data_IF_382860349458
#
_entry.id   IF_382860349458
#
_cell.length_a   1.000
_cell.length_b   1.000
_cell.length_c   1.000
_cell.angle_alpha   90.00
_cell.angle_beta   90.00
_cell.angle_gamma   90.00
#
_symmetry.space_group_name_H-M   'P 1'
#
loop_
_entity.id
_entity.type
_entity.pdbx_description
1 polymer ?
#
# COMPACT_ATOMS: atom_id res chain seq x y z
N UNK A 1 43.08 66.29 16.37
CA UNK A 1 43.59 64.83 15.13
C UNK A 1 42.46 63.44 16.01
N UNK A 2 41.81 63.24 15.60
CA UNK A 2 40.97 62.13 16.11
C UNK A 2 39.89 61.69 14.86
N UNK A 3 40.30 61.00 13.74
CA UNK A 3 39.38 60.07 13.16
C UNK A 3 38.88 59.08 14.24
N UNK A 4 38.01 58.79 14.46
CA UNK A 4 37.14 57.50 14.74
C UNK A 4 36.69 56.75 14.01
N UNK A 5 36.43 55.91 13.05
CA UNK A 5 35.57 54.91 12.38
C UNK A 5 34.53 54.81 12.76
N UNK A 6 33.55 55.01 11.88
CA UNK A 6 31.72 54.20 12.38
C UNK A 6 32.02 53.41 11.12
N UNK A 7 32.45 52.47 11.83
CA UNK A 7 31.73 51.05 10.77
C UNK A 7 31.43 50.03 11.62
N UNK A 8 30.46 49.94 11.79
CA UNK A 8 30.14 48.50 12.48
C UNK A 8 28.31 48.15 12.83
N UNK A 9 27.18 49.10 12.74
CA UNK A 9 26.31 48.51 12.85
C UNK A 9 25.39 47.90 11.73
N UNK A 10 25.47 47.85 10.32
CA UNK A 10 24.43 47.82 9.15
C UNK A 10 25.18 46.18 9.24
N UNK A 11 26.13 45.61 9.04
CA UNK A 11 26.47 44.37 8.45
C UNK A 11 26.41 42.85 9.44
N UNK A 12 25.55 43.29 10.79
CA UNK A 12 24.77 42.55 11.81
C UNK A 12 23.50 42.38 11.90
N UNK A 13 22.79 42.84 10.98
CA UNK A 13 21.36 42.84 10.65
C UNK A 13 21.01 41.91 9.36
N UNK A 14 21.73 42.48 8.16
CA UNK A 14 21.65 41.60 7.19
C UNK A 14 21.80 39.82 7.70
N UNK A 15 22.86 39.75 8.44
CA UNK A 15 23.45 38.67 8.39
C UNK A 15 22.55 37.56 9.20
N UNK A 16 21.69 38.25 10.31
CA UNK A 16 20.28 37.87 11.04
C UNK A 16 18.79 37.47 10.15
N UNK A 17 19.07 38.65 9.06
CA UNK A 17 17.52 37.86 8.33
C UNK A 17 17.90 37.22 7.51
N UNK A 18 19.04 36.94 6.87
CA UNK A 18 19.87 35.73 5.80
C UNK A 18 19.33 34.27 6.43
N UNK A 19 19.22 34.01 8.07
CA UNK A 19 19.22 33.04 8.78
C UNK A 19 17.60 32.83 8.93
N UNK A 20 16.80 33.61 8.73
CA UNK A 20 15.27 33.02 9.02
C UNK A 20 14.81 32.98 7.74
N UNK A 21 15.42 32.96 6.34
CA UNK A 21 14.74 32.31 5.12
C UNK A 21 14.91 31.22 4.79
N UNK A 22 15.54 30.51 5.51
CA UNK A 22 16.04 29.37 5.30
C UNK A 22 14.99 27.46 6.04
N UNK A 23 13.95 28.06 6.52
CA UNK A 23 13.12 26.46 6.68
C UNK A 23 11.98 26.59 6.31
N UNK A 24 11.29 26.71 5.26
CA UNK A 24 10.27 26.02 5.07
C UNK A 24 9.76 25.21 4.99
N UNK A 25 9.00 24.59 6.14
CA UNK A 25 8.52 23.18 6.53
C UNK A 25 8.07 22.51 5.03
N UNK A 26 8.85 21.30 4.42
CA UNK A 26 8.52 20.57 3.43
C UNK A 26 7.03 20.23 3.03
N UNK A 27 6.38 20.08 1.99
CA UNK A 27 5.68 20.27 1.66
C UNK A 27 4.59 19.22 1.89
N UNK A 28 5.29 17.93 2.42
CA UNK A 28 4.23 16.64 3.44
C UNK A 28 4.79 16.71 5.07
N UNK A 29 5.47 17.92 5.78
CA UNK A 29 5.87 17.87 6.59
C UNK A 29 5.13 17.56 7.64
N UNK A 30 3.79 18.35 7.72
CA UNK A 30 2.71 18.25 8.67
C UNK A 30 2.55 17.15 8.70
N UNK A 31 1.78 15.88 7.64
CA UNK A 31 1.60 14.97 7.89
C UNK A 31 2.34 13.76 8.12
N UNK A 32 3.76 13.79 7.61
CA UNK A 32 5.38 13.04 7.93
C UNK A 32 4.93 13.31 9.79
N UNK A 33 4.61 14.22 10.65
CA UNK A 33 4.55 15.04 12.00
C UNK A 33 3.27 13.44 12.64
N UNK A 34 2.61 13.63 12.03
CA UNK A 34 1.23 13.23 12.36
C UNK A 34 1.34 11.60 12.45
N UNK A 35 2.64 10.51 11.06
CA UNK A 35 2.56 9.58 10.78
C UNK A 35 3.46 9.29 12.08
N UNK A 36 4.67 10.25 12.37
CA UNK A 36 5.78 9.68 12.85
C UNK A 36 4.74 9.66 14.17
N UNK A 37 3.78 10.39 14.89
CA UNK A 37 3.20 10.33 16.21
C UNK A 37 2.52 8.91 16.12
N UNK A 38 1.65 8.47 15.64
CA UNK A 38 0.79 7.55 15.76
C UNK A 38 1.81 5.96 15.88
N UNK A 39 2.69 6.11 14.75
CA UNK A 39 3.72 4.99 15.05
C UNK A 39 4.24 4.82 16.36
N UNK A 40 4.38 6.27 17.14
CA UNK A 40 4.91 6.23 17.96
C UNK A 40 4.36 6.03 19.32
N UNK A 41 3.29 6.27 19.08
CA UNK A 41 1.78 5.92 20.07
C UNK A 41 1.42 4.21 20.12
N UNK A 42 1.63 3.88 18.68
CA UNK A 42 1.60 2.40 18.70
C UNK A 42 2.26 1.28 18.98
N UNK A 43 3.72 2.21 18.97
CA UNK A 43 4.95 1.08 19.52
C UNK A 43 4.66 1.26 21.47
N UNK A 44 4.49 2.66 22.08
CA UNK A 44 3.71 2.47 23.21
C UNK A 44 2.81 1.38 23.79
N UNK A 45 1.58 1.80 23.27
CA UNK A 45 0.56 0.53 23.09
C UNK A 45 1.13 -0.89 23.16
N UNK A 46 1.77 -1.31 22.18
CA UNK A 46 2.41 -2.39 22.35
C UNK A 46 3.32 -3.44 23.56
N UNK A 47 3.52 -2.03 23.62
CA UNK A 47 4.98 -2.31 25.38
C UNK A 47 4.02 -2.54 26.43
N UNK A 48 3.00 -1.60 26.57
CA UNK A 48 1.59 -1.86 27.66
C UNK A 48 1.01 -3.18 27.95
N UNK A 49 1.63 -4.11 27.35
CA UNK A 49 0.77 -5.45 27.33
C UNK A 49 1.16 -6.06 28.58
N UNK A 50 0.14 -7.01 29.32
CA UNK A 50 -1.25 -7.39 29.29
C UNK A 50 -1.95 -5.99 29.44
N UNK A 51 -3.35 -5.81 28.32
CA UNK A 51 -4.30 -5.22 28.56
C UNK A 51 -4.91 -6.07 30.21
N UNK A 52 -5.08 -4.70 31.31
CA UNK A 52 -6.32 -5.17 32.27
C UNK A 52 -7.07 -4.22 32.11
N UNK A 53 -7.84 -5.65 31.70
CA UNK A 53 -9.39 -5.45 31.80
C UNK A 53 -10.10 -6.07 32.64
N UNK A 54 -11.24 -4.70 33.23
CA UNK A 54 -12.13 -4.61 34.11
C UNK A 54 -13.48 -5.87 34.06
N UNK A 55 -13.27 -7.03 33.08
CA UNK A 55 -14.29 -8.29 32.97
C UNK A 55 -13.73 -9.00 34.23
N UNK A 56 -13.19 -9.15 34.97
CA UNK A 56 -13.06 -10.02 36.16
C UNK A 56 -12.50 -11.68 35.96
N UNK A 57 -11.86 -11.43 34.58
CA UNK A 57 -11.28 -12.57 34.30
C UNK A 57 -9.61 -12.47 35.87
N UNK A 58 -9.71 -14.11 35.85
CA UNK A 58 -8.44 -14.49 37.15
C UNK A 58 -7.25 -14.25 36.68
N UNK A 59 -6.68 -12.79 35.83
CA UNK A 59 -5.49 -12.76 35.61
C UNK A 59 -4.29 -13.15 36.89
N UNK A 60 -3.43 -13.72 36.16
CA UNK A 60 -1.67 -13.96 36.87
C UNK A 60 -1.42 -12.83 37.43
N UNK A 61 -1.07 -12.70 38.58
CA UNK A 61 -0.32 -11.55 39.40
C UNK A 61 0.87 -11.14 38.60
N UNK A 62 1.69 -12.42 38.08
CA UNK A 62 2.77 -12.12 37.74
C UNK A 62 2.46 -12.16 36.11
N UNK A 63 3.20 -11.51 35.11
CA UNK A 63 2.85 -11.50 33.88
C UNK A 63 4.58 -12.14 32.94
N UNK A 64 3.99 -12.79 32.36
CA UNK A 64 5.00 -13.81 31.90
C UNK A 64 4.81 -13.60 30.41
N UNK A 65 6.16 -12.59 29.52
CA UNK A 65 6.21 -12.88 28.12
C UNK A 65 6.75 -13.64 27.25
N UNK A 66 5.91 -14.20 26.30
CA UNK A 66 6.80 -15.35 25.19
C UNK A 66 7.63 -14.20 24.53
N UNK A 67 8.58 -15.03 24.18
CA UNK A 67 9.94 -14.28 22.95
C UNK A 67 10.00 -14.67 21.26
N UNK A 68 8.71 -15.74 21.34
CA UNK A 68 8.29 -16.52 20.24
C UNK A 68 7.48 -15.92 19.03
N UNK A 69 7.68 -14.50 19.10
CA UNK A 69 6.83 -13.67 18.31
C UNK A 69 7.60 -12.74 17.03
N UNK A 70 6.47 -12.10 15.97
CA UNK A 70 7.05 -11.35 15.39
C UNK A 70 5.89 -10.20 14.17
N UNK A 71 6.25 -9.49 13.94
CA UNK A 71 5.55 -8.58 12.97
C UNK A 71 4.48 -9.19 12.46
N UNK A 72 3.31 -8.83 11.92
CA UNK A 72 2.74 -9.28 10.60
C UNK A 72 3.29 -9.52 9.58
N UNK A 73 3.01 -10.54 8.54
CA UNK A 73 3.71 -10.39 7.21
C UNK A 73 2.69 -10.32 5.86
N UNK A 74 3.13 -9.77 5.10
CA UNK A 74 2.08 -9.73 3.79
C UNK A 74 2.35 -10.78 3.44
N UNK A 75 1.29 -11.37 3.38
CA UNK A 75 0.87 -12.83 1.77
C UNK A 75 0.39 -12.41 0.37
N UNK A 76 0.06 -10.87 0.35
CA UNK A 76 -0.43 -10.76 -0.82
C UNK A 76 -0.20 -9.15 -1.49
N UNK A 77 0.12 -9.13 -2.88
CA UNK A 77 -0.16 -7.56 -3.09
C UNK A 77 -1.17 -7.21 -4.03
N UNK A 78 -2.05 -6.15 -3.46
CA UNK A 78 -3.28 -5.84 -4.21
C UNK A 78 -2.61 -4.73 -5.12
N UNK A 79 -2.82 -4.84 -6.12
CA UNK A 79 -2.59 -3.54 -7.30
C UNK A 79 -3.99 -3.10 -7.59
N UNK A 80 -3.48 -1.57 -8.01
CA UNK A 80 -5.03 -0.87 -8.03
C UNK A 80 -5.02 0.13 -9.16
N UNK A 81 -5.61 0.95 -9.76
CA UNK A 81 -5.29 2.03 -10.31
C UNK A 81 -6.15 3.29 -9.58
N UNK A 82 -5.55 4.90 -9.50
CA UNK A 82 -6.24 5.34 -8.76
C UNK A 82 -7.25 5.97 -9.16
N UNK A 83 -8.15 5.86 -10.00
CA UNK A 83 -9.09 6.85 -10.84
C UNK A 83 -8.73 7.98 -10.89
N UNK A 84 -7.65 8.56 -10.80
CA UNK A 84 -7.44 10.15 -10.71
C UNK A 84 -6.55 10.81 -11.48
N UNK A 85 -6.78 12.18 -11.46
CA UNK A 85 -5.85 12.70 -13.00
C UNK A 85 -4.28 13.07 -12.77
N UNK A 86 -4.06 12.94 -11.18
CA UNK A 86 -2.42 13.26 -10.99
C UNK A 86 -1.88 12.48 -9.97
N UNK A 87 -0.64 12.00 -9.46
CA UNK A 87 -0.13 11.58 -8.39
C UNK A 87 -0.92 12.68 -7.38
N UNK A 88 -0.40 13.69 -7.38
CA UNK A 88 -0.37 14.84 -6.32
C UNK A 88 -2.15 14.81 -5.70
N UNK A 89 -2.98 14.61 -6.67
CA UNK A 89 -4.28 14.43 -5.89
C UNK A 89 -4.08 13.30 -5.19
N UNK A 90 -3.93 11.94 -5.77
CA UNK A 90 -3.70 10.89 -5.30
C UNK A 90 -2.60 11.36 -3.49
N UNK A 91 -1.80 12.04 -3.54
CA UNK A 91 -1.00 11.93 -2.52
C UNK A 91 -1.56 12.93 -1.49
N UNK A 92 -2.47 13.75 -2.20
CA UNK A 92 -3.13 14.56 -0.93
C UNK A 92 -4.73 13.80 -0.62
N UNK A 93 -5.40 12.73 -1.37
CA UNK A 93 -5.92 12.30 -0.83
C UNK A 93 -5.67 11.05 0.25
N UNK A 94 -4.68 10.54 0.10
CA UNK A 94 -4.21 9.80 0.80
C UNK A 94 -3.93 10.22 2.17
N UNK A 95 -3.18 11.39 2.28
CA UNK A 95 -3.02 12.01 3.42
C UNK A 95 -4.44 12.84 4.25
N UNK A 96 -5.39 12.91 3.97
CA UNK A 96 -6.25 13.65 4.51
C UNK A 96 -7.69 12.09 5.51
N UNK A 97 -7.59 12.72 7.19
CA UNK A 97 -8.26 11.66 7.56
C UNK A 97 -9.79 11.36 7.01
N UNK A 98 -10.25 12.19 6.17
CA UNK A 98 -12.23 12.35 6.03
C UNK A 98 -12.15 11.30 5.11
N UNK A 99 -11.01 11.01 4.21
CA UNK A 99 -10.89 9.61 2.76
C UNK A 99 -11.33 8.18 4.13
N UNK A 100 -10.44 8.06 4.76
CA UNK A 100 -10.21 7.19 5.30
C UNK A 100 -9.63 5.80 4.37
N UNK A 101 -8.99 6.04 3.68
CA UNK A 101 -8.49 5.64 2.49
C UNK A 101 -6.68 5.74 2.54
N UNK A 102 -5.88 4.14 2.17
CA UNK A 102 -4.44 4.55 2.12
C UNK A 102 -3.59 3.78 1.39
N UNK A 103 -2.76 3.90 0.95
CA UNK A 103 -1.83 3.01 0.44
C UNK A 103 -0.66 2.69 0.63
N UNK A 104 0.19 1.39 0.41
CA UNK A 104 1.79 1.24 1.09
C UNK A 104 2.95 1.93 0.33
N UNK A 105 2.47 2.14 -0.90
CA UNK A 105 2.61 2.98 -2.47
C UNK A 105 1.97 3.63 -3.37
N UNK A 106 2.56 4.02 -3.88
CA UNK A 106 1.88 4.78 -5.07
C UNK A 106 2.95 5.12 -6.18
N UNK A 107 2.71 4.67 -7.31
CA UNK A 107 3.66 5.00 -8.40
C UNK A 107 3.26 5.80 -9.29
N UNK A 108 3.38 6.91 -9.76
CA UNK A 108 3.21 8.10 -10.54
C UNK A 108 3.61 7.58 -11.90
N UNK A 109 2.86 8.38 -13.22
CA UNK A 109 2.98 7.81 -14.55
C UNK A 109 4.38 8.17 -14.78
N UNK A 110 5.11 9.04 -14.22
CA UNK A 110 6.61 9.07 -14.30
C UNK A 110 7.51 8.44 -13.33
N UNK A 111 7.09 7.29 -13.37
CA UNK A 111 7.78 6.46 -12.52
C UNK A 111 8.04 6.30 -10.99
N UNK A 112 7.99 7.68 -10.68
CA UNK A 112 8.25 8.04 -9.41
C UNK A 112 7.50 7.13 -8.15
N UNK A 113 7.70 6.56 -6.93
CA UNK A 113 7.71 5.81 -6.00
C UNK A 113 7.36 6.28 -4.73
N UNK A 114 5.99 6.67 -4.41
CA UNK A 114 6.07 7.03 -3.30
C UNK A 114 5.88 5.54 -1.98
N UNK A 115 6.92 5.57 -0.83
CA UNK A 115 6.21 4.66 -0.12
C UNK A 115 5.86 5.47 1.64
N UNK A 116 4.36 5.22 1.13
CA UNK A 116 3.84 6.25 1.80
C UNK A 116 3.39 5.29 3.49
N UNK A 117 3.38 3.87 3.86
CA UNK A 117 3.19 3.35 4.58
C UNK A 117 3.95 2.08 5.23
N UNK A 118 4.33 1.77 6.00
CA UNK A 118 5.22 0.99 6.54
C UNK A 118 4.52 -0.36 6.00
N UNK A 119 5.18 -1.35 5.35
CA UNK A 119 4.64 -2.98 4.83
C UNK A 119 3.77 -3.45 5.59
N UNK A 120 4.45 -3.32 7.37
CA UNK A 120 3.91 -4.29 8.55
C UNK A 120 2.91 -3.71 9.14
N UNK A 121 2.10 -1.86 8.82
CA UNK A 121 1.21 -1.67 9.18
C UNK A 121 0.03 -2.40 8.27
N UNK A 122 -1.03 -1.93 8.91
CA UNK A 122 -2.44 -1.82 8.08
C UNK A 122 -2.72 -1.26 7.16
N UNK A 123 -2.90 -1.11 5.70
CA UNK A 123 -3.43 0.18 4.78
C UNK A 123 -4.68 -0.16 4.29
N UNK A 124 -5.74 1.00 4.43
CA UNK A 124 -6.95 0.48 4.00
C UNK A 124 -7.52 0.87 2.54
N UNK A 125 -6.84 0.16 1.65
CA UNK A 125 -6.86 -0.18 0.26
C UNK A 125 -8.03 -0.88 -0.19
N UNK A 126 -7.88 -2.22 0.40
CA UNK A 126 -8.96 -3.57 -0.32
C UNK A 126 -10.56 -3.35 0.12
N UNK A 127 -10.69 -2.45 1.23
CA UNK A 127 -12.01 -2.21 1.53
C UNK A 127 -12.67 -3.54 2.01
N UNK A 128 -14.47 -4.08 1.47
CA UNK A 128 -15.11 -5.42 1.56
C UNK A 128 -14.41 -6.24 0.57
N UNK A 129 -13.69 -7.39 0.61
CA UNK A 129 -12.98 -8.22 -0.26
C UNK A 129 -13.13 -9.57 0.16
N UNK A 130 -13.10 -10.37 -0.64
CA UNK A 130 -12.67 -11.90 -0.59
C UNK A 130 -11.38 -12.63 -1.70
N UNK A 131 -10.52 -12.79 -1.20
CA UNK A 131 -9.69 -13.96 -1.97
C UNK A 131 -9.62 -15.52 -0.95
N UNK A 132 -10.15 -16.29 -1.66
CA UNK A 132 -10.13 -17.52 -1.45
C UNK A 132 -11.06 -17.81 0.05
N UNK A 133 -10.20 -17.84 0.82
CA UNK A 133 -11.22 -18.22 2.36
C UNK A 133 -10.69 -16.20 3.32
N UNK A 134 -10.31 -15.71 2.55
CA UNK A 134 -9.39 -14.06 2.83
C UNK A 134 -10.40 -12.98 2.88
N UNK A 135 -10.77 -12.72 3.88
CA UNK A 135 -11.98 -11.60 3.85
C UNK A 135 -11.40 -10.13 4.17
N UNK A 136 -10.07 -10.06 5.06
CA UNK A 136 -9.53 -9.00 5.31
C UNK A 136 -8.28 -8.66 5.01
N UNK A 137 -8.34 -8.59 3.33
CA UNK A 137 -7.10 -8.05 2.90
C UNK A 137 -6.20 -7.09 2.96
N UNK A 138 -6.91 -6.24 4.02
CA UNK A 138 -6.17 -4.77 4.60
C UNK A 138 -5.30 -5.16 5.42
N UNK A 139 -5.50 -6.40 5.97
CA UNK A 139 -4.86 -7.00 6.94
C UNK A 139 -3.45 -7.97 6.85
N UNK A 140 -3.77 -8.23 5.38
CA UNK A 140 -2.70 -9.48 4.70
C UNK A 140 -2.09 -9.17 3.73
N UNK A 141 -1.88 -7.73 3.02
CA UNK A 141 -1.63 -7.18 2.00
C UNK A 141 -0.59 -6.30 1.90
N UNK A 142 -0.20 -6.18 1.00
CA UNK A 142 0.41 -4.23 0.48
C UNK A 142 -0.35 -4.10 -0.43
N UNK A 143 -0.76 -2.75 -0.47
CA UNK A 143 -1.72 -1.99 -1.51
C UNK A 143 -0.51 -1.18 -2.26
N UNK A 144 -0.71 -0.85 -3.41
CA UNK A 144 -0.14 -0.50 -4.54
C UNK A 144 -0.80 0.53 -5.33
N UNK A 145 -0.79 1.65 -5.22
CA UNK A 145 -1.69 2.51 -6.46
C UNK A 145 -0.91 2.72 -7.74
N UNK A 146 -1.45 3.12 -8.43
CA UNK A 146 -0.87 3.43 -10.17
C UNK A 146 -1.26 4.26 -10.25
N UNK A 147 -0.75 5.34 -10.30
CA UNK A 147 -1.64 6.99 -10.72
C UNK A 147 -1.79 6.70 -12.22
N UNK A 148 -3.24 6.74 -12.58
CA UNK A 148 -3.98 5.90 -13.61
C UNK A 148 -5.36 6.63 -13.62
N UNK A 149 -6.29 7.13 -14.47
CA UNK A 149 -7.37 7.50 -14.70
C UNK A 149 -8.51 6.78 -14.66
N UNK A 150 -7.78 5.46 -14.83
CA UNK A 150 -8.74 4.07 -15.12
C UNK A 150 -8.98 4.06 -16.91
N UNK A 151 -8.59 4.88 -18.08
CA UNK A 151 -8.98 4.71 -19.04
C UNK A 151 -7.98 4.73 -19.84
N UNK A 152 -6.81 5.03 -19.57
CA UNK A 152 -4.99 5.17 -20.32
C UNK A 152 -4.82 4.20 -19.95
N UNK A 153 -3.65 4.21 -21.03
CA UNK A 153 -2.40 2.65 -20.53
C UNK A 153 -1.99 3.23 -19.50
N UNK A 154 -1.02 2.28 -19.09
CA UNK A 154 -0.13 2.59 -17.31
C UNK A 154 1.03 3.13 -18.74
N UNK A 155 2.27 3.68 -18.32
CA UNK A 155 3.36 4.00 -19.13
C UNK A 155 4.23 3.54 -18.46
N UNK A 156 5.19 2.93 -20.10
CA UNK A 156 6.23 1.92 -19.57
C UNK A 156 7.67 2.11 -18.16
N UNK A 157 7.76 3.56 -18.16
CA UNK A 157 8.46 3.71 -16.62
C UNK A 157 7.54 3.53 -15.46
N UNK A 158 6.25 3.63 -15.04
CA UNK A 158 5.43 3.75 -14.25
C UNK A 158 5.59 2.07 -13.90
N UNK A 159 5.23 0.94 -15.05
CA UNK A 159 5.42 -0.71 -15.57
C UNK A 159 6.57 -1.05 -14.95
N UNK A 160 7.99 -0.48 -15.34
CA UNK A 160 9.06 -1.05 -14.88
C UNK A 160 9.51 -0.46 -13.30
N UNK A 161 9.17 0.51 -12.75
CA UNK A 161 9.09 1.07 -11.62
C UNK A 161 8.40 -0.12 -10.35
N UNK A 162 7.34 -0.48 -11.19
CA UNK A 162 5.79 -1.08 -10.03
C UNK A 162 6.77 -2.99 -10.30
N UNK A 163 7.59 -3.38 -11.74
CA UNK A 163 8.18 -4.52 -11.57
C UNK A 163 9.61 -4.49 -10.41
N UNK A 164 10.43 -3.19 -10.23
CA UNK A 164 11.31 -4.00 -9.31
C UNK A 164 10.64 -3.90 -8.17
N UNK A 165 9.62 -3.32 -7.58
CA UNK A 165 8.79 -3.26 -6.30
C UNK A 165 8.51 -4.27 -6.26
N UNK A 166 7.43 -5.27 -6.78
CA UNK A 166 7.10 -6.54 -6.49
C UNK A 166 8.04 -7.47 -6.53
N UNK A 167 9.43 -7.26 -7.51
CA UNK A 167 10.56 -8.40 -6.92
C UNK A 167 10.92 -8.26 -5.79
N UNK A 168 10.73 -6.74 -5.15
CA UNK A 168 11.68 -6.51 -3.61
C UNK A 168 10.73 -7.52 -2.78
N UNK A 169 8.84 -6.68 -3.22
CA UNK A 169 8.16 -7.37 -2.30
C UNK A 169 8.03 -8.76 -2.14
N UNK A 170 8.37 -9.84 -2.97
CA UNK A 170 8.07 -10.82 -3.46
C UNK A 170 9.77 -11.60 -2.32
N UNK A 171 10.59 -11.16 -2.61
CA UNK A 171 11.76 -11.23 -2.19
C UNK A 171 12.15 -11.47 -0.56
N UNK A 172 11.17 -10.03 0.42
CA UNK A 172 11.20 -9.93 1.37
C UNK A 172 10.36 -10.52 1.81
N UNK A 173 8.95 -10.74 1.67
CA UNK A 173 7.82 -11.22 2.29
C UNK A 173 7.78 -12.74 1.58
N UNK A 174 8.37 -13.26 0.77
CA UNK A 174 8.13 -14.70 0.10
C UNK A 174 6.52 -15.13 -0.55
N UNK A 175 6.14 -13.69 -0.97
CA UNK A 175 4.80 -13.76 -1.34
C UNK A 175 5.01 -14.65 -2.80
N UNK A 176 3.79 -15.30 -2.77
CA UNK A 176 3.85 -16.43 -3.78
C UNK A 176 3.44 -15.74 -5.11
N UNK A 177 3.33 -16.50 -6.61
CA UNK A 177 3.15 -15.35 -7.54
C UNK A 177 1.18 -15.18 -7.57
N UNK A 178 0.69 -16.11 -7.59
CA UNK A 178 -0.43 -16.46 -7.29
C UNK A 178 -1.14 -14.69 -6.51
N UNK A 179 -0.62 -14.39 -5.49
CA UNK A 179 -0.68 -13.85 -4.40
C UNK A 179 -0.37 -12.41 -4.96
N UNK A 180 -0.12 -12.34 -6.35
CA UNK A 180 0.05 -10.83 -6.67
C UNK A 180 -1.68 -10.09 -7.59
N UNK A 181 -2.52 -9.54 -7.10
CA UNK A 181 -3.59 -9.46 -7.42
C UNK A 181 -4.54 -8.28 -7.46
N UNK A 182 -5.33 -8.28 -9.03
CA UNK A 182 -5.93 -6.90 -9.00
C UNK A 182 -7.44 -6.41 -7.61
N UNK A 183 -7.18 -5.44 -7.72
CA UNK A 183 -8.72 -5.36 -6.76
C UNK A 183 -9.87 -5.44 -7.23
N UNK A 184 -10.17 -5.31 -8.69
CA UNK A 184 -11.25 -6.00 -9.40
C UNK A 184 -11.57 -7.54 -8.89
N UNK A 185 -10.71 -8.57 -9.30
CA UNK A 185 -10.59 -9.66 -8.46
C UNK A 185 -10.74 -10.40 -7.48
N UNK A 186 -10.58 -9.27 -6.21
CA UNK A 186 -11.23 -9.40 -4.44
C UNK A 186 -12.25 -8.79 -4.43
N UNK A 187 -12.77 -8.14 -5.27
CA UNK A 187 -14.10 -7.01 -4.68
C UNK A 187 -14.82 -7.22 -6.30
N UNK A 188 -15.40 -7.70 -7.28
CA UNK A 188 -15.61 -7.71 -8.62
C UNK A 188 -17.11 -7.26 -8.67
N UNK A 189 -17.80 -7.00 -7.38
CA UNK A 189 -19.10 -6.59 -7.51
C UNK A 189 -18.64 -5.09 -7.20
N UNK A 190 -18.22 -3.98 -7.51
CA UNK A 190 -17.54 -2.68 -6.78
C UNK A 190 -16.37 -2.33 -7.32
N UNK A 191 -15.82 -3.35 -8.23
CA UNK A 191 -13.82 -2.69 -8.40
C UNK A 191 -14.02 -3.11 -9.77
N UNK A 192 -13.40 -2.10 -10.52
CA UNK A 192 -12.31 -2.79 -11.57
C UNK A 192 -11.07 -2.02 -11.64
N UNK A 193 -10.81 -2.12 -11.02
CA UNK A 193 -9.01 -1.47 -10.80
C UNK A 193 -8.12 -2.81 -10.61
N UNK A 194 -6.81 -2.83 -11.09
CA UNK A 194 -6.40 -1.97 -12.26
C UNK A 194 -7.41 -2.11 -13.49
N UNK A 195 -7.60 -1.70 -14.23
CA UNK A 195 -8.30 -1.97 -15.76
C UNK A 195 -7.68 -2.74 -16.25
N UNK A 196 -8.46 -3.11 -17.51
CA UNK A 196 -8.48 -4.62 -18.33
C UNK A 196 -7.16 -4.07 -19.69
N UNK A 197 -6.54 -2.83 -19.45
CA UNK A 197 -5.50 -2.30 -20.11
C UNK A 197 -3.84 -2.75 -19.09
N UNK A 198 -4.03 -2.97 -18.08
CA UNK A 198 -2.59 -3.91 -17.05
C UNK A 198 -2.08 -4.75 -17.55
N UNK A 199 -0.91 -5.06 -17.49
CA UNK A 199 -0.65 -5.51 -18.84
C UNK A 199 -0.62 -7.40 -18.10
N UNK A 200 -1.43 -7.82 -17.42
CA UNK A 200 -1.28 -8.96 -16.48
C UNK A 200 -0.43 -10.22 -17.30
N UNK A 201 -0.34 -10.23 -18.35
CA UNK A 201 0.01 -11.48 -18.99
C UNK A 201 1.88 -11.27 -18.64
N UNK A 202 2.27 -10.12 -18.98
CA UNK A 202 3.59 -9.82 -18.92
C UNK A 202 4.24 -10.02 -17.17
N UNK A 203 3.59 -9.42 -16.88
CA UNK A 203 3.53 -9.66 -14.98
C UNK A 203 3.70 -11.31 -14.66
N UNK A 204 2.84 -11.91 -14.91
CA UNK A 204 2.22 -13.77 -15.07
C UNK A 204 4.26 -14.29 -15.38
N UNK A 205 4.63 -14.09 -16.92
CA UNK A 205 5.89 -14.41 -17.52
C UNK A 205 6.99 -13.79 -16.18
N UNK A 206 6.68 -13.16 -15.49
CA UNK A 206 8.05 -12.24 -14.16
C UNK A 206 7.37 -13.24 -13.13
N UNK A 207 7.15 -14.16 -12.92
CA UNK A 207 6.34 -14.60 -11.66
C UNK A 207 5.53 -13.73 -10.51
N UNK A 208 4.55 -12.71 -11.51
CA UNK A 208 3.59 -12.04 -10.78
C UNK A 208 2.28 -12.29 -11.12
N UNK A 209 1.62 -12.76 -10.48
CA UNK A 209 -0.35 -13.05 -10.80
C UNK A 209 0.01 -14.31 -11.57
N UNK A 210 -1.26 -14.47 -12.04
CA UNK A 210 -1.52 -15.90 -13.09
C UNK A 210 -2.09 -15.40 -14.35
N UNK A 211 -1.93 -16.28 -15.16
CA UNK A 211 -2.02 -15.98 -16.52
C UNK A 211 -2.47 -17.71 -17.34
N UNK A 212 -3.65 -18.02 -18.16
CA UNK A 212 -3.80 -18.88 -18.46
C UNK A 212 -2.61 -19.57 -19.71
N UNK A 213 -2.57 -20.43 -19.66
CA UNK A 213 -1.34 -21.53 -20.57
C UNK A 213 -2.51 -21.16 -21.62
N UNK A 214 -1.27 -22.10 -22.93
CA UNK A 214 -2.13 -22.47 -24.03
C UNK A 214 -2.64 -24.19 -23.64
N UNK A 215 -3.97 -24.12 -23.86
CA UNK A 215 -4.86 -24.85 -23.76
C UNK A 215 -5.98 -25.58 -25.03
N UNK A 216 -4.94 -25.45 -26.21
CA UNK A 216 -5.22 -25.84 -27.43
C UNK A 216 -5.24 -27.60 -27.53
N UNK A 217 -5.08 -28.11 -26.23
CA UNK A 217 -4.50 -29.80 -26.28
C UNK A 217 -5.34 -30.21 -24.86
N UNK A 218 -5.90 -29.55 -24.29
CA UNK A 218 -6.74 -29.93 -23.35
C UNK A 218 -7.76 -30.14 -22.52
N UNK A 219 -8.02 -31.08 -22.85
CA UNK A 219 -9.71 -31.74 -23.05
C UNK A 219 -10.20 -31.29 -21.65
N UNK A 220 -11.38 -30.48 -21.92
CA UNK A 220 -12.02 -30.42 -21.06
C UNK A 220 -13.14 -31.59 -20.59
N UNK A 221 -13.29 -32.06 -18.91
CA UNK A 221 -13.74 -32.89 -18.34
C UNK A 221 -14.93 -32.75 -18.86
N UNK A 222 -16.35 -34.13 -18.55
CA UNK A 222 -17.76 -33.69 -19.41
C UNK A 222 -18.54 -33.11 -18.08
N UNK A 223 -18.24 -32.88 -16.90
CA UNK A 223 -18.29 -32.52 -15.66
C UNK A 223 -18.25 -30.78 -15.04
N UNK A 224 -16.99 -30.19 -16.14
CA UNK A 224 -16.25 -29.33 -15.68
C UNK A 224 -17.33 -28.40 -15.20
N UNK A 225 -17.29 -27.78 -14.21
CA UNK A 225 -17.60 -26.72 -13.35
C UNK A 225 -17.00 -25.42 -13.13
N UNK A 226 -16.90 -24.15 -14.39
CA UNK A 226 -15.92 -23.33 -14.32
C UNK A 226 -16.23 -22.53 -13.25
N UNK A 227 -17.49 -22.13 -12.27
CA UNK A 227 -17.68 -21.48 -11.40
C UNK A 227 -16.82 -22.30 -10.27
N UNK A 228 -16.69 -23.37 -10.25
CA UNK A 228 -15.78 -24.46 -9.16
C UNK A 228 -14.05 -23.77 -9.42
N UNK A 229 -13.76 -23.87 -10.55
CA UNK A 229 -12.52 -23.66 -10.80
C UNK A 229 -11.98 -22.11 -10.36
N UNK A 230 -12.86 -21.18 -11.06
CA UNK A 230 -13.00 -19.96 -10.96
C UNK A 230 -12.94 -19.58 -8.98
N UNK A 231 -13.51 -20.28 -8.21
CA UNK A 231 -13.24 -20.46 -6.88
C UNK A 231 -12.13 -21.12 -6.53
N UNK A 232 -11.79 -22.48 -7.29
CA UNK A 232 -10.54 -22.76 -6.17
C UNK A 232 -8.84 -22.11 -6.80
N UNK A 233 -9.51 -20.81 -7.64
CA UNK A 233 -8.28 -19.84 -8.69
C UNK A 233 -8.24 -18.97 -6.87
N UNK A 234 -9.43 -18.34 -6.37
CA UNK A 234 -9.86 -17.67 -5.19
C UNK A 234 -10.93 -16.33 -5.39
N UNK A 235 -11.29 -16.67 -6.70
CA UNK A 235 -12.41 -15.37 -6.57
C UNK A 235 -13.41 -15.64 -6.25
N UNK A 236 -14.60 -14.49 -5.95
CA UNK A 236 -15.74 -14.73 -5.03
C UNK A 236 -16.96 -14.98 -5.93
N UNK A 237 -16.82 -16.42 -5.41
CA UNK A 237 -18.49 -16.86 -6.48
C UNK A 237 -19.68 -16.36 -6.36
N UNK A 238 -19.92 -16.09 -4.73
CA UNK A 238 -21.50 -15.51 -3.97
C UNK A 238 -21.87 -14.85 -5.31
N UNK A 239 -21.54 -14.05 -6.35
CA UNK A 239 -22.17 -13.23 -6.98
C UNK A 239 -21.45 -13.86 -8.67
N UNK A 240 -22.02 -14.88 -9.24
CA UNK A 240 -21.64 -15.66 -10.35
C UNK A 240 -21.34 -14.46 -11.39
N UNK A 241 -22.11 -13.64 -11.70
CA UNK A 241 -21.99 -12.47 -12.91
C UNK A 241 -20.87 -11.74 -12.80
N UNK A 242 -20.66 -11.19 -11.53
CA UNK A 242 -19.25 -10.16 -11.23
C UNK A 242 -17.91 -11.16 -11.20
N UNK A 243 -18.06 -12.41 -11.00
CA UNK A 243 -17.14 -13.85 -11.08
C UNK A 243 -16.38 -13.87 -12.38
N UNK A 244 -17.14 -13.84 -13.90
CA UNK A 244 -17.08 -14.28 -14.54
C UNK A 244 -16.71 -12.71 -15.78
#
# INVERSE_FOLDING_TARGET
LAFMCSFSKTFVVFSVLAFLAGCSPGKYATTNRIYKKQVKEYARLLVEYPVKDSAGLPYAADWVGTTNFSMRRPNYVIIHHTAQNSCEQTLLTFTLPRTQVSSHYVICRDGTVYHMLNDLLRGHHAGVSKWGNTTDLNSSSVGIELDNNGFEPCTEVQMNSLMILLERLKKAYSIPAANFIGHGDIAPTRKNDPNWRFPWRMFSEKGFGLWWSDTTNIQVPDHFDHLDAIRIVGFDTRDTTAAI
#
